data_IF_944162944224
#
_entry.id   IF_944162944224
#
_cell.length_a   1.000
_cell.length_b   1.000
_cell.length_c   1.000
_cell.angle_alpha   90.00
_cell.angle_beta   90.00
_cell.angle_gamma   90.00
#
_symmetry.space_group_name_H-M   'P 1'
#
loop_
_entity.id
_entity.type
_entity.pdbx_description
1 polymer ?
#
# COMPACT_ATOMS: atom_id res chain seq x y z
N UNK A 1 19.08 14.17 14.33
CA UNK A 1 19.03 13.45 13.11
C UNK A 1 17.88 12.60 12.52
N UNK A 2 16.94 12.92 11.88
CA UNK A 2 15.72 11.91 11.37
C UNK A 2 16.23 10.89 10.57
N UNK A 3 15.11 9.53 11.38
CA UNK A 3 16.14 8.26 10.93
C UNK A 3 14.72 7.74 10.54
N UNK A 4 14.69 7.27 9.03
CA UNK A 4 13.50 6.27 7.84
C UNK A 4 13.92 4.82 7.86
N UNK A 5 13.06 4.17 8.29
CA UNK A 5 13.15 2.30 8.13
C UNK A 5 12.68 2.54 7.08
N UNK A 6 13.11 2.24 5.47
CA UNK A 6 12.69 1.88 4.75
C UNK A 6 12.55 0.36 4.52
N UNK A 7 10.61 0.37 4.50
CA UNK A 7 10.27 -1.55 4.11
C UNK A 7 9.33 -1.55 3.06
N UNK A 8 10.04 -2.42 1.66
CA UNK A 8 9.27 -2.14 0.74
C UNK A 8 8.47 -3.22 0.69
N UNK A 9 6.94 -3.07 0.17
CA UNK A 9 5.57 -3.56 0.23
C UNK A 9 5.83 -4.49 -0.94
N UNK A 10 5.68 -5.68 -0.31
CA UNK A 10 5.43 -7.35 -1.84
C UNK A 10 4.10 -7.43 -1.28
N UNK A 11 3.11 -7.51 -2.08
CA UNK A 11 1.62 -7.73 -2.29
C UNK A 11 1.57 -9.11 -2.10
N UNK A 12 0.63 -9.89 -1.12
CA UNK A 12 -0.19 -10.95 -0.94
C UNK A 12 -1.24 -11.18 -1.55
N UNK A 13 -1.35 -12.39 -2.02
CA UNK A 13 -2.84 -12.67 -2.33
C UNK A 13 -4.29 -11.63 -1.41
N UNK A 14 -4.00 -11.74 0.02
CA UNK A 14 -5.36 -10.80 0.67
C UNK A 14 -5.07 -9.32 0.14
N UNK A 15 -4.03 -8.77 -0.16
CA UNK A 15 -3.73 -7.55 -0.70
C UNK A 15 -4.77 -7.39 -2.00
N UNK A 16 -4.71 -8.24 -2.85
CA UNK A 16 -5.33 -8.28 -4.02
C UNK A 16 -6.69 -8.47 -4.32
N UNK A 17 -7.44 -8.75 -3.12
CA UNK A 17 -8.74 -9.07 -3.07
C UNK A 17 -9.33 -9.60 -4.06
N UNK A 18 -10.14 -9.08 -4.87
CA UNK A 18 -11.50 -9.83 -6.31
C UNK A 18 -9.79 -10.19 -7.25
N UNK A 19 -8.75 -9.38 -7.18
CA UNK A 19 -7.91 -10.15 -8.36
C UNK A 19 -6.97 -10.69 -7.91
N UNK A 20 -6.47 -11.42 -6.76
CA UNK A 20 -5.86 -12.36 -6.58
C UNK A 20 -6.20 -13.69 -7.57
N UNK A 21 -7.50 -14.40 -7.66
CA UNK A 21 -7.54 -15.29 -8.99
C UNK A 21 -6.73 -15.13 -10.03
N UNK A 22 -6.93 -13.99 -10.68
CA UNK A 22 -6.43 -13.72 -12.17
C UNK A 22 -4.92 -13.78 -11.72
N UNK A 23 -4.51 -13.21 -10.60
CA UNK A 23 -2.97 -13.27 -11.13
C UNK A 23 -2.47 -14.26 -10.27
N UNK A 24 -2.91 -14.86 -9.77
CA UNK A 24 -2.43 -16.56 -9.21
C UNK A 24 -2.57 -17.43 -10.86
N UNK A 25 -3.61 -17.41 -11.28
CA UNK A 25 -4.06 -18.06 -12.90
C UNK A 25 -2.82 -17.35 -13.71
N UNK A 26 -2.38 -16.50 -14.00
CA UNK A 26 -1.57 -15.75 -14.65
C UNK A 26 -0.65 -16.13 -14.04
N UNK A 27 0.24 -16.00 -12.90
CA UNK A 27 1.53 -16.67 -12.79
C UNK A 27 1.57 -18.01 -12.84
N UNK A 28 0.32 -18.73 -12.82
CA UNK A 28 0.69 -20.48 -12.85
C UNK A 28 1.21 -20.61 -14.43
N UNK A 29 0.20 -19.75 -15.29
CA UNK A 29 0.07 -20.32 -16.79
C UNK A 29 1.61 -19.56 -17.37
N UNK A 30 2.26 -18.68 -16.63
CA UNK A 30 3.74 -18.22 -17.13
C UNK A 30 4.57 -18.61 -16.73
N UNK A 31 4.75 -19.05 -15.43
CA UNK A 31 5.83 -19.50 -14.61
C UNK A 31 5.79 -20.75 -14.07
N UNK A 32 4.74 -22.05 -14.53
CA UNK A 32 4.22 -22.89 -13.70
C UNK A 32 3.92 -22.70 -12.17
N UNK A 33 3.14 -23.96 -11.71
CA UNK A 33 3.07 -24.19 -10.81
C UNK A 33 3.69 -23.91 -9.62
N UNK A 34 4.94 -24.82 -9.87
CA UNK A 34 6.33 -25.26 -8.42
C UNK A 34 6.68 -23.47 -8.72
N UNK A 35 7.27 -22.67 -9.48
CA UNK A 35 7.81 -21.57 -9.40
C UNK A 35 7.06 -20.68 -8.78
N UNK A 36 5.47 -20.84 -9.00
CA UNK A 36 4.41 -20.05 -8.46
C UNK A 36 4.46 -20.15 -6.75
N UNK A 37 4.59 -21.20 -6.24
CA UNK A 37 4.55 -21.77 -4.93
C UNK A 37 5.86 -21.24 -4.48
N UNK A 38 7.08 -21.39 -4.89
CA UNK A 38 8.33 -21.08 -4.56
C UNK A 38 8.01 -19.61 -4.17
N UNK A 39 7.76 -18.68 -5.28
CA UNK A 39 7.59 -17.08 -4.92
C UNK A 39 6.82 -16.80 -3.83
N UNK A 40 5.66 -17.73 -3.63
CA UNK A 40 4.60 -17.36 -2.33
C UNK A 40 5.63 -17.88 -1.43
N UNK A 41 6.14 -18.83 -1.07
CA UNK A 41 6.59 -18.80 0.33
C UNK A 41 8.28 -18.10 0.76
N UNK A 42 8.78 -17.60 -0.55
CA UNK A 42 9.62 -16.48 -0.47
C UNK A 42 9.09 -15.08 -0.01
N UNK A 43 8.16 -14.80 -0.19
CA UNK A 43 7.15 -13.13 0.03
C UNK A 43 6.50 -13.79 1.65
N UNK A 44 6.33 -14.69 1.78
CA UNK A 44 5.79 -15.06 3.48
C UNK A 44 7.17 -14.85 4.12
N UNK A 45 8.33 -15.85 3.71
CA UNK A 45 9.69 -15.43 4.88
C UNK A 45 10.30 -13.86 4.18
N UNK A 46 9.99 -13.12 3.25
CA UNK A 46 9.91 -11.71 3.54
C UNK A 46 9.47 -11.54 4.68
N UNK A 47 8.26 -11.33 5.01
CA UNK A 47 7.33 -10.80 5.86
C UNK A 47 7.53 -11.11 6.92
N UNK A 48 7.59 -12.44 7.29
CA UNK A 48 8.34 -13.07 8.19
C UNK A 48 9.64 -12.10 8.79
N UNK A 49 10.53 -12.18 8.24
CA UNK A 49 11.79 -11.48 8.51
C UNK A 49 11.96 -10.12 8.94
N UNK A 50 10.80 -9.31 8.08
CA UNK A 50 10.49 -7.69 8.81
C UNK A 50 9.65 -8.10 9.81
N UNK A 51 9.21 -8.91 10.21
CA UNK A 51 8.48 -9.01 11.40
C UNK A 51 9.02 -9.35 12.57
N UNK A 52 9.99 -10.04 12.30
CA UNK A 52 10.95 -10.35 13.47
C UNK A 52 12.18 -9.51 13.95
N UNK A 53 12.42 -8.73 12.79
CA UNK A 53 13.33 -7.41 12.66
C UNK A 53 12.67 -6.76 13.80
N UNK A 54 11.10 -6.56 13.35
CA UNK A 54 11.05 -5.25 14.38
C UNK A 54 10.28 -5.55 15.62
N UNK A 55 10.55 -7.28 16.22
CA UNK A 55 10.06 -7.91 17.52
C UNK A 55 11.21 -6.99 18.51
N UNK A 56 12.74 -6.72 18.08
CA UNK A 56 13.45 -6.54 18.53
C UNK A 56 14.42 -4.81 18.68
N UNK A 57 13.02 -4.27 17.77
CA UNK A 57 12.82 -2.49 17.46
C UNK A 57 12.33 -1.98 18.81
N UNK A 58 12.53 -0.66 19.39
CA UNK A 58 11.11 -0.32 20.18
C UNK A 58 11.13 0.90 19.14
N UNK A 59 9.92 0.34 19.24
CA UNK A 59 8.78 1.32 18.65
C UNK A 59 7.61 2.38 18.84
N UNK A 60 7.82 2.80 20.24
CA UNK A 60 7.01 3.52 20.80
C UNK A 60 7.49 4.88 20.44
N UNK A 61 6.36 5.72 20.14
CA UNK A 61 6.79 6.85 19.41
C UNK A 61 6.96 7.00 18.06
N UNK A 62 7.36 5.79 17.67
CA UNK A 62 7.26 5.81 16.01
C UNK A 62 6.90 6.17 15.21
N UNK A 63 6.62 6.91 14.02
CA UNK A 63 5.66 7.22 12.77
C UNK A 63 5.65 6.10 11.85
N UNK A 64 4.40 5.65 11.66
CA UNK A 64 4.15 4.77 10.49
C UNK A 64 3.76 5.32 9.00
N UNK A 65 4.54 5.50 8.07
CA UNK A 65 3.77 5.72 6.68
C UNK A 65 3.91 5.21 5.78
N UNK A 66 3.04 4.47 5.61
CA UNK A 66 2.33 3.40 4.35
C UNK A 66 1.80 4.27 3.27
N UNK A 67 2.19 3.59 2.19
CA UNK A 67 1.77 4.25 0.86
C UNK A 67 0.12 3.78 0.89
N UNK A 68 -0.45 4.76 0.47
CA UNK A 68 -1.92 4.73 -0.04
C UNK A 68 -3.00 4.67 1.38
N UNK A 69 -2.18 5.25 2.57
CA UNK A 69 -2.65 5.79 3.60
C UNK A 69 -3.64 6.83 4.08
N UNK A 70 -5.31 7.09 3.32
CA UNK A 70 -5.72 8.28 3.09
C UNK A 70 -6.56 8.60 4.70
N UNK A 71 -6.00 7.85 5.82
CA UNK A 71 -6.63 8.17 6.98
C UNK A 71 -5.75 7.99 8.71
N UNK A 72 -5.41 8.59 9.50
CA UNK A 72 -5.39 8.58 10.80
C UNK A 72 -6.35 8.62 12.01
N UNK A 73 -5.58 8.36 12.72
CA UNK A 73 -6.18 8.18 13.92
C UNK A 73 -7.36 6.78 13.98
N UNK A 74 -8.69 6.85 14.36
CA UNK A 74 -9.35 5.92 14.62
C UNK A 74 -10.12 5.30 13.44
N UNK A 75 -9.85 5.91 12.13
CA UNK A 75 -10.45 6.03 10.70
C UNK A 75 -9.38 4.92 9.81
N UNK A 76 -7.95 5.42 10.11
CA UNK A 76 -6.51 5.19 9.98
C UNK A 76 -6.83 3.44 10.45
N UNK A 77 -7.15 3.41 11.74
CA UNK A 77 -6.97 2.42 12.63
C UNK A 77 -8.13 1.29 12.13
N UNK A 78 -9.25 1.24 11.63
CA UNK A 78 -10.39 0.51 10.93
C UNK A 78 -9.60 0.24 9.83
N UNK A 79 -9.34 0.74 8.91
CA UNK A 79 -8.49 0.46 7.91
C UNK A 79 -7.22 -0.50 7.84
N UNK A 80 -6.54 -0.39 9.24
CA UNK A 80 -5.56 -1.62 9.43
C UNK A 80 -6.20 -2.76 9.74
N UNK A 81 -7.23 -2.73 10.59
CA UNK A 81 -8.04 -4.07 11.28
C UNK A 81 -8.88 -4.76 10.05
N UNK A 82 -9.30 -3.68 9.00
CA UNK A 82 -9.88 -4.39 7.75
C UNK A 82 -9.26 -4.80 7.06
N UNK A 83 -7.62 -4.82 7.13
CA UNK A 83 -6.97 -5.13 5.98
C UNK A 83 -6.18 -7.05 6.76
N UNK A 84 -6.12 -6.48 8.20
CA UNK A 84 -5.71 -7.30 9.13
C UNK A 84 -6.85 -8.82 8.72
N UNK A 85 -8.32 -8.18 8.79
CA UNK A 85 -8.96 -9.40 9.05
C UNK A 85 -9.10 -9.91 7.43
N UNK A 86 -8.53 -9.43 6.49
CA UNK A 86 -8.53 -9.80 5.22
C UNK A 86 -7.28 -10.65 4.79
N UNK A 87 -6.22 -11.05 6.15
CA UNK A 87 -4.82 -11.79 6.35
C UNK A 87 -3.81 -10.91 5.29
N UNK A 88 -3.79 -9.65 5.78
CA UNK A 88 -2.59 -8.93 4.71
C UNK A 88 -1.69 -8.77 5.93
N UNK A 89 -0.29 -9.38 5.20
CA UNK A 89 0.75 -9.51 6.39
C UNK A 89 1.31 -8.08 6.30
N UNK A 90 0.73 -7.27 5.52
CA UNK A 90 1.64 -5.83 5.45
C UNK A 90 0.87 -5.02 6.83
N UNK A 91 -0.45 -5.10 6.67
CA UNK A 91 -1.57 -4.97 7.83
C UNK A 91 -1.45 -5.07 9.11
N UNK A 92 -0.84 -6.38 9.51
CA UNK A 92 -0.14 -7.18 10.31
C UNK A 92 0.78 -6.63 10.77
N UNK A 93 1.92 -6.29 9.95
CA UNK A 93 3.12 -5.62 10.61
C UNK A 93 2.30 -4.35 11.43
N UNK A 94 1.64 -3.32 10.11
CA UNK A 94 0.97 -2.13 10.75
C UNK A 94 0.29 -2.33 11.80
N UNK A 95 -0.47 -3.41 12.48
CA UNK A 95 -1.56 -3.66 13.68
C UNK A 95 -0.62 -3.40 14.93
N UNK A 96 0.73 -4.90 14.26
CA UNK A 96 1.83 -4.97 15.75
C UNK A 96 2.06 -3.74 16.15
N UNK A 97 2.85 -3.21 15.18
CA UNK A 97 3.45 -2.03 15.52
C UNK A 97 2.72 -0.52 16.41
N UNK A 98 1.33 -0.69 15.98
CA UNK A 98 0.67 0.35 17.04
C UNK A 98 0.77 0.00 18.15
N UNK A 99 -0.08 -1.56 18.36
CA UNK A 99 -0.33 -2.13 19.69
C UNK A 99 1.15 -1.74 19.98
N UNK A 100 2.16 -1.56 19.82
CA UNK A 100 3.45 -1.21 20.37
C UNK A 100 3.92 0.53 20.35
N UNK A 101 2.68 1.05 20.17
CA UNK A 101 2.82 3.18 20.77
C UNK A 101 3.59 3.48 19.70
N UNK A 102 3.53 2.59 18.03
CA UNK A 102 4.03 3.27 17.23
C UNK A 102 2.30 4.15 16.67
N UNK A 103 2.66 5.15 16.11
CA UNK A 103 1.47 6.18 15.30
C UNK A 103 1.07 6.08 14.16
N UNK A 104 -0.07 6.04 13.21
CA UNK A 104 -0.48 5.73 12.05
C UNK A 104 -0.47 7.44 11.45
N UNK A 105 0.49 7.63 10.49
CA UNK A 105 0.33 9.23 9.79
C UNK A 105 -0.70 8.82 7.96
N UNK A 106 -1.65 9.48 7.80
CA UNK A 106 -2.09 9.96 6.85
C UNK A 106 -0.99 10.50 5.95
N UNK A 107 -1.08 9.32 4.94
CA UNK A 107 0.19 9.50 3.78
C UNK A 107 -0.48 9.97 1.97
N UNK A 108 -1.90 10.22 2.27
CA UNK A 108 -2.51 9.99 0.69
C UNK A 108 -3.79 10.59 0.77
N UNK A 109 -3.88 11.47 -0.12
CA UNK A 109 -5.23 12.54 -0.21
C UNK A 109 -6.36 11.56 -0.74
N UNK A 110 -7.49 11.48 0.57
CA UNK A 110 -8.44 10.96 -0.33
C UNK A 110 -9.02 11.76 -1.44
N UNK A 111 -8.95 13.09 -2.23
CA UNK A 111 -9.16 13.72 -2.97
C UNK A 111 -8.56 13.18 -4.37
N UNK A 112 -7.63 12.47 -4.02
CA UNK A 112 -6.69 12.55 -5.59
C UNK A 112 -7.04 10.52 -5.66
N UNK A 113 -7.10 9.93 -4.57
CA UNK A 113 -7.30 8.86 -4.78
C UNK A 113 -8.81 8.60 -5.70
N UNK A 114 -9.82 9.22 -4.78
CA UNK A 114 -11.16 9.65 -5.56
C UNK A 114 -10.74 10.12 -7.48
N UNK A 115 -10.14 10.81 -7.31
CA UNK A 115 -10.24 11.36 -8.83
C UNK A 115 -9.37 10.09 -9.42
N UNK A 116 -8.84 9.57 -9.73
CA UNK A 116 -8.10 8.37 -10.05
C UNK A 116 -9.18 7.09 -10.12
N UNK A 117 -9.95 6.96 -8.98
CA UNK A 117 -10.78 5.74 -9.18
C UNK A 117 -11.96 6.33 -9.61
N UNK A 118 -12.40 7.23 -10.30
CA UNK A 118 -13.35 8.28 -11.33
C UNK A 118 -13.08 8.32 -12.65
N UNK A 119 -11.80 8.44 -12.87
CA UNK A 119 -11.58 8.45 -14.12
C UNK A 119 -11.17 7.08 -14.57
N UNK A 120 -10.74 5.99 -13.91
CA UNK A 120 -11.05 4.67 -13.94
C UNK A 120 -12.09 4.15 -14.23
N UNK A 121 -13.38 4.61 -13.61
CA UNK A 121 -14.72 3.93 -13.56
C UNK A 121 -15.21 4.49 -14.82
N UNK A 122 -15.14 5.78 -15.33
CA UNK A 122 -15.59 6.27 -16.54
C UNK A 122 -14.89 5.54 -17.84
N UNK A 123 -13.66 4.80 -18.09
CA UNK A 123 -13.06 4.27 -18.59
C UNK A 123 -13.85 2.91 -18.58
N UNK A 124 -14.33 2.22 -17.48
CA UNK A 124 -14.73 0.77 -17.25
C UNK A 124 -16.04 0.70 -17.73
N UNK A 125 -17.10 2.07 -17.51
CA UNK A 125 -18.28 1.95 -18.03
C UNK A 125 -18.52 2.39 -19.51
N UNK A 126 -17.46 2.97 -20.11
CA UNK A 126 -17.70 3.37 -21.42
C UNK A 126 -18.44 2.46 -22.62
N UNK A 127 -19.46 3.44 -22.87
CA UNK A 127 -20.21 2.52 -23.75
C UNK A 127 -19.89 1.88 -25.18
N UNK A 128 -19.05 2.60 -25.80
CA UNK A 128 -17.67 2.87 -26.96
C UNK A 128 -16.80 1.97 -26.86
N UNK A 129 -15.88 1.39 -27.94
CA UNK A 129 -14.38 1.50 -28.12
C UNK A 129 -14.04 2.94 -28.16
N UNK A 130 -14.36 3.70 -28.58
CA UNK A 130 -13.51 5.06 -28.45
C UNK A 130 -13.53 5.86 -28.02
N UNK A 131 -15.22 5.77 -27.11
CA UNK A 131 -15.17 6.65 -25.71
C UNK A 131 -13.56 5.85 -24.73
N UNK A 132 -13.90 4.34 -24.47
CA UNK A 132 -12.49 3.91 -23.99
C UNK A 132 -11.39 4.33 -24.03
N UNK A 133 -11.00 4.15 -25.52
CA UNK A 133 -10.01 4.49 -25.60
C UNK A 133 -9.50 6.25 -25.91
N UNK A 134 -10.44 7.14 -25.93
CA UNK A 134 -10.21 8.18 -25.27
C UNK A 134 -9.73 8.56 -24.32
N UNK A 135 -10.52 7.90 -23.48
CA UNK A 135 -10.42 8.19 -21.78
C UNK A 135 -9.37 7.53 -21.31
N UNK A 136 -8.85 6.41 -21.98
CA UNK A 136 -7.56 5.70 -21.37
C UNK A 136 -6.19 6.57 -21.95
N UNK A 137 -6.46 7.08 -22.82
CA UNK A 137 -5.72 8.00 -23.30
C UNK A 137 -5.44 9.25 -22.41
N UNK A 138 -6.80 9.76 -22.08
CA UNK A 138 -6.22 10.83 -21.13
C UNK A 138 -6.03 10.41 -20.22
N UNK A 139 -6.53 9.87 -19.33
CA UNK A 139 -5.62 8.73 -18.02
C UNK A 139 -4.05 8.74 -18.25
N UNK A 140 -3.63 8.00 -19.15
CA UNK A 140 -2.27 7.55 -19.55
C UNK A 140 -1.36 9.27 -19.52
N UNK A 141 -1.93 10.50 -20.31
CA UNK A 141 -1.59 11.66 -20.04
C UNK A 141 -1.17 12.39 -18.68
N UNK A 142 -2.73 12.04 -17.93
CA UNK A 142 -2.75 12.69 -16.94
C UNK A 142 -2.10 11.88 -15.36
N UNK A 143 -1.85 10.63 -15.96
CA UNK A 143 -1.44 9.74 -14.46
C UNK A 143 -0.15 9.64 -13.89
N UNK A 144 1.38 10.46 -14.72
CA UNK A 144 2.21 10.73 -14.05
C UNK A 144 2.54 12.23 -13.38
N UNK A 145 1.46 12.88 -13.69
CA UNK A 145 1.23 14.04 -12.90
C UNK A 145 0.20 14.06 -11.72
N UNK A 146 -0.66 12.60 -11.51
CA UNK A 146 -1.36 12.48 -10.32
C UNK A 146 -0.29 11.51 -9.50
N UNK A 147 0.59 10.33 -10.01
CA UNK A 147 1.47 10.07 -9.50
C UNK A 147 2.59 10.54 -8.84
N UNK A 148 3.17 12.24 -9.58
CA UNK A 148 3.84 12.75 -8.94
C UNK A 148 3.27 13.65 -7.49
N UNK A 149 1.77 13.60 -7.44
CA UNK A 149 1.29 14.78 -6.88
C UNK A 149 1.36 13.76 -5.18
N UNK A 150 0.72 12.15 -5.65
CA UNK A 150 0.97 11.22 -4.53
C UNK A 150 2.29 11.14 -3.49
N UNK A 151 3.24 11.10 -4.50
CA UNK A 151 4.69 11.25 -3.73
C UNK A 151 4.80 12.52 -3.48
N UNK A 152 4.38 13.83 -3.72
CA UNK A 152 4.92 14.69 -2.95
C UNK A 152 3.80 15.12 -1.69
N UNK A 153 2.84 14.23 -1.73
CA UNK A 153 1.91 14.19 -0.23
C UNK A 153 2.92 13.29 0.61
N UNK A 154 3.01 12.35 0.63
CA UNK A 154 4.09 11.59 1.47
C UNK A 154 5.20 12.04 2.22
N UNK A 155 6.08 12.90 0.87
CA UNK A 155 7.43 13.43 1.45
C UNK A 155 7.32 14.74 1.96
N UNK A 156 6.07 15.39 2.05
CA UNK A 156 5.44 16.44 2.55
C UNK A 156 5.07 16.40 3.84
N UNK A 157 4.67 15.17 3.90
CA UNK A 157 3.77 14.45 5.18
C UNK A 157 5.22 13.88 6.57
N UNK A 158 6.27 13.29 5.77
CA UNK A 158 6.94 12.85 6.47
C UNK A 158 7.73 14.19 6.90
N UNK A 159 7.82 15.46 6.03
CA UNK A 159 9.09 16.17 6.66
C UNK A 159 8.53 16.89 7.64
N UNK A 160 7.19 17.74 7.64
CA UNK A 160 6.09 17.88 8.35
C UNK A 160 5.72 17.15 9.86
N UNK A 161 5.92 15.90 9.88
CA UNK A 161 5.59 15.00 11.26
C UNK A 161 6.57 14.29 11.22
N UNK A 162 8.01 14.12 11.21
CA UNK A 162 8.71 13.15 11.78
C UNK A 162 9.96 14.35 12.57
N UNK A 163 9.32 14.69 13.71
CA UNK A 163 10.31 15.61 14.13
C UNK A 163 12.07 15.15 14.16
N UNK A 164 13.29 15.83 14.19
CA UNK A 164 14.30 15.40 14.56
C UNK A 164 14.64 14.40 16.00
N UNK A 165 15.48 13.71 15.81
CA UNK A 165 15.64 12.80 16.92
C UNK A 165 14.48 11.21 16.87
N UNK A 166 13.34 11.98 16.10
CA UNK A 166 12.44 10.55 15.94
C UNK A 166 12.82 9.59 14.89
N UNK A 167 12.23 8.62 14.93
CA UNK A 167 12.10 7.15 13.78
C UNK A 167 10.65 7.38 13.19
N UNK A 168 10.85 6.96 11.84
CA UNK A 168 9.09 6.74 11.00
C UNK A 168 10.14 5.56 10.10
#
# INVERSE_FOLDING_TARGET
MRTLIYVPVIHTSADLGSLAKDVTKRGIADLGEDVWRQHQRTVEGFWDAISDYFISVDVSGMKIYQDGMVAEGEIGEKIVEEGLNLGSRNYELVARLLKRGATLVKTEDFNLVKEERDKLLKITQAKTKFEKLFGFIKYRLTKNTLLNKRDRFIAQRIDESLPQDQTG
#
